data_IF_266948152811
#
_entry.id   IF_266948152811
#
_cell.length_a   1.000
_cell.length_b   1.000
_cell.length_c   1.000
_cell.angle_alpha   90.00
_cell.angle_beta   90.00
_cell.angle_gamma   90.00
#
_symmetry.space_group_name_H-M   'P 1'
#
loop_
_entity.id
_entity.type
_entity.pdbx_description
1 polymer ?
#
# COMPACT_ATOMS: atom_id res chain seq x y z
N UNK A 1 -10.40 -16.91 -10.62
CA UNK A 1 -9.67 -15.12 -10.70
C UNK A 1 -8.98 -15.09 -11.99
N UNK A 2 -8.84 -15.05 -12.62
CA UNK A 2 -8.05 -14.80 -14.05
C UNK A 2 -6.60 -13.60 -14.14
N UNK A 3 -6.02 -14.42 -13.64
CA UNK A 3 -4.37 -13.86 -13.59
C UNK A 3 -4.22 -12.00 -14.58
N UNK A 4 -4.87 -11.49 -14.29
CA UNK A 4 -4.71 -9.95 -15.17
C UNK A 4 -2.88 -9.66 -14.19
N UNK A 5 -2.43 -9.63 -15.28
CA UNK A 5 -0.73 -9.47 -14.89
C UNK A 5 -0.69 -8.01 -14.03
N UNK A 6 0.37 -7.92 -12.95
CA UNK A 6 0.46 -6.62 -12.46
C UNK A 6 0.54 -5.64 -13.52
N UNK A 7 -0.50 -4.68 -13.36
CA UNK A 7 0.06 -3.31 -14.44
C UNK A 7 -0.14 -1.84 -13.33
N UNK A 8 0.46 -1.12 -13.13
CA UNK A 8 1.12 -0.05 -12.61
C UNK A 8 -0.36 0.66 -12.35
N UNK A 9 -1.22 0.56 -12.98
CA UNK A 9 -2.73 1.00 -12.38
C UNK A 9 -3.36 0.14 -11.53
N UNK A 10 -3.23 -1.00 -12.16
CA UNK A 10 -4.14 -2.11 -10.58
C UNK A 10 -2.73 -1.96 -8.90
N UNK A 11 -1.72 -1.77 -9.34
CA UNK A 11 -0.97 -1.42 -7.85
C UNK A 11 -1.43 -0.38 -7.54
N UNK A 12 -1.40 1.13 -8.25
CA UNK A 12 -1.70 2.46 -7.52
C UNK A 12 -3.23 2.49 -6.85
N UNK A 13 -4.18 1.61 -7.71
CA UNK A 13 -5.69 1.05 -6.84
C UNK A 13 -5.20 0.75 -5.50
N UNK A 14 -4.80 -0.36 -5.77
CA UNK A 14 -4.69 -1.59 -4.89
C UNK A 14 -3.81 -0.83 -3.65
N UNK A 15 -2.75 0.06 -3.83
CA UNK A 15 -2.15 1.05 -2.34
C UNK A 15 -2.89 1.70 -1.99
N UNK A 16 -3.61 2.55 -2.96
CA UNK A 16 -4.70 3.41 -2.72
C UNK A 16 -5.81 3.12 -1.28
N UNK A 17 -6.12 1.53 -1.97
CA UNK A 17 -6.95 0.95 -1.04
C UNK A 17 -6.39 0.70 0.49
N UNK A 18 -5.11 -0.11 0.67
CA UNK A 18 -4.79 -0.16 2.12
C UNK A 18 -4.36 1.09 2.31
N UNK A 19 -4.24 2.32 1.78
CA UNK A 19 -3.72 3.52 2.83
C UNK A 19 -5.24 3.87 3.14
N UNK A 20 -6.04 4.05 2.54
CA UNK A 20 -7.62 4.10 2.89
C UNK A 20 -7.89 3.63 4.19
N UNK A 21 -7.81 2.19 3.92
CA UNK A 21 -7.96 1.31 5.19
C UNK A 21 -6.90 1.78 6.89
N UNK A 22 -5.60 1.72 6.22
CA UNK A 22 -4.61 2.49 7.35
C UNK A 22 -5.33 3.58 7.95
N UNK A 23 -5.76 3.95 6.95
CA UNK A 23 -5.77 5.79 7.63
C UNK A 23 -7.34 5.55 8.13
N UNK A 24 -7.81 4.67 8.21
CA UNK A 24 -8.87 4.26 9.12
C UNK A 24 -8.62 3.93 10.52
N UNK A 25 -7.85 2.64 10.64
CA UNK A 25 -7.54 2.20 11.49
C UNK A 25 -6.83 2.94 12.34
N UNK A 26 -5.88 4.08 11.33
CA UNK A 26 -4.97 5.15 12.79
C UNK A 26 -6.08 6.00 13.43
N UNK A 27 -6.98 6.85 12.78
CA UNK A 27 -8.20 7.76 13.22
C UNK A 27 -9.02 6.75 14.29
N UNK A 28 -9.18 5.17 14.56
CA UNK A 28 -9.74 4.68 15.16
C UNK A 28 -8.60 4.71 16.28
N UNK A 29 -7.34 4.48 16.35
CA UNK A 29 -6.18 4.79 17.51
C UNK A 29 -5.78 6.05 18.07
N UNK A 30 -6.04 7.20 17.41
CA UNK A 30 -5.98 8.52 17.37
C UNK A 30 -7.32 8.69 18.10
N UNK A 31 -8.84 8.39 18.58
CA UNK A 31 -9.73 8.31 19.20
C UNK A 31 -9.72 8.01 20.26
N UNK A 32 -9.19 6.26 20.60
CA UNK A 32 -8.70 5.94 21.26
C UNK A 32 -7.81 6.61 22.57
N UNK A 33 -6.68 7.08 21.98
CA UNK A 33 -5.78 8.35 22.56
C UNK A 33 -6.53 9.08 23.45
N UNK A 34 -7.28 9.94 22.54
CA UNK A 34 -7.99 10.97 22.77
C UNK A 34 -8.67 10.88 23.89
N UNK A 35 -9.35 9.68 24.14
CA UNK A 35 -10.37 9.08 25.19
C UNK A 35 -9.43 8.72 26.13
N UNK A 36 -8.31 8.76 26.42
CA UNK A 36 -7.59 8.38 27.83
C UNK A 36 -6.87 6.80 27.60
N UNK A 37 -7.29 6.24 26.98
CA UNK A 37 -6.91 4.60 26.65
C UNK A 37 -6.06 4.51 25.66
N UNK A 38 -4.74 4.59 25.93
CA UNK A 38 -3.70 4.95 25.21
C UNK A 38 -3.02 3.44 24.95
N UNK A 39 -3.28 2.62 25.95
CA UNK A 39 -2.91 1.14 25.59
C UNK A 39 -3.97 0.44 24.63
N UNK A 40 -4.88 0.79 24.66
CA UNK A 40 -5.77 0.10 23.11
C UNK A 40 -5.66 1.15 22.13
N UNK A 41 -5.40 2.53 22.06
CA UNK A 41 -4.48 2.87 20.87
C UNK A 41 -3.06 2.32 20.01
N UNK A 42 -2.53 2.41 21.06
CA UNK A 42 -1.14 1.19 20.68
C UNK A 42 -1.53 -0.40 19.91
N UNK A 43 -2.85 -0.99 20.31
CA UNK A 43 -2.77 -2.07 20.16
C UNK A 43 -3.54 -2.29 19.19
N UNK A 44 -4.56 -1.20 18.43
CA UNK A 44 -5.30 -0.32 17.04
C UNK A 44 -4.08 -0.46 15.84
N UNK A 45 -3.25 0.43 16.84
CA UNK A 45 -2.18 0.92 15.86
C UNK A 45 -0.95 -0.32 15.61
N UNK A 46 -0.97 -1.38 16.27
CA UNK A 46 -0.15 -2.66 15.44
C UNK A 46 -0.61 -3.11 14.04
N UNK A 47 -2.37 -2.79 14.01
CA UNK A 47 -2.74 -3.81 13.17
C UNK A 47 -2.38 -2.85 11.40
N UNK A 48 -1.73 -1.88 11.78
CA UNK A 48 -1.41 -1.15 10.80
C UNK A 48 -0.23 -1.97 9.85
N UNK A 49 1.11 -2.39 10.22
CA UNK A 49 1.93 -2.91 10.32
C UNK A 49 1.89 -4.04 8.90
N UNK A 50 0.62 -4.75 8.74
CA UNK A 50 0.43 -5.80 7.65
C UNK A 50 0.25 -4.55 6.39
N UNK A 51 -0.66 -3.43 6.73
CA UNK A 51 -1.06 -2.74 5.74
C UNK A 51 0.24 -1.79 5.16
N UNK A 52 0.91 -1.91 5.97
CA UNK A 52 2.24 -0.38 5.34
C UNK A 52 3.43 -1.65 4.69
N UNK A 53 3.25 -2.98 4.97
CA UNK A 53 3.94 -3.90 4.55
C UNK A 53 3.98 -3.98 3.07
N UNK A 54 2.19 -4.31 3.32
CA UNK A 54 1.60 -5.12 1.86
C UNK A 54 2.00 -3.15 0.73
N UNK A 55 1.55 -2.22 1.25
CA UNK A 55 1.88 -1.30 0.31
C UNK A 55 3.58 -0.75 -0.22
N UNK A 56 3.93 -1.02 0.63
CA UNK A 56 5.56 -0.97 0.62
C UNK A 56 5.94 -2.20 -0.49
N UNK A 57 5.66 -3.46 -0.60
CA UNK A 57 5.23 -4.51 -1.32
C UNK A 57 5.25 -4.19 -2.78
N UNK A 58 3.71 -3.19 -3.01
CA UNK A 58 2.88 -2.98 -3.77
C UNK A 58 3.52 -1.85 -5.05
N UNK A 59 4.03 -1.08 -3.51
CA UNK A 59 5.16 0.29 -4.41
C UNK A 59 6.28 -0.23 -5.01
N UNK A 60 7.15 -1.14 -4.75
CA UNK A 60 8.14 -2.26 -4.99
C UNK A 60 7.79 -2.17 -6.44
N UNK A 61 6.80 -3.50 -6.25
CA UNK A 61 6.53 -3.58 -7.62
C UNK A 61 6.18 -2.95 -8.75
N UNK A 62 5.44 -1.96 -8.15
CA UNK A 62 4.99 -0.72 -9.06
C UNK A 62 6.65 0.17 -9.80
N UNK A 63 7.37 0.36 -8.94
CA UNK A 63 8.83 0.65 -8.78
C UNK A 63 9.81 -0.11 -10.06
N UNK A 64 9.51 -1.85 -9.76
CA UNK A 64 9.93 -2.46 -10.63
C UNK A 64 9.58 -2.74 -11.98
N UNK A 65 8.18 -2.58 -12.41
CA UNK A 65 7.60 -2.54 -13.65
C UNK A 65 7.65 -0.99 -14.51
N UNK A 66 7.79 -0.04 -13.60
CA UNK A 66 7.79 1.07 -14.52
C UNK A 66 9.67 1.34 -14.86
N UNK A 67 10.68 0.46 -14.34
CA UNK A 67 11.76 0.36 -14.84
C UNK A 67 11.62 -0.61 -16.32
N UNK A 68 11.12 -1.64 -16.28
CA UNK A 68 11.17 -2.63 -17.13
C UNK A 68 10.33 -2.24 -18.16
N UNK A 69 9.37 -1.33 -17.81
CA UNK A 69 8.72 -0.82 -19.31
C UNK A 69 9.23 0.11 -19.86
N UNK A 70 10.43 0.94 -19.33
CA UNK A 70 11.28 2.27 -20.22
C UNK A 70 12.51 1.40 -20.43
N UNK A 71 12.80 0.00 -20.20
CA UNK A 71 13.88 -1.05 -20.34
C UNK A 71 13.91 -1.53 -21.96
N UNK A 72 12.42 -1.76 -21.96
CA UNK A 72 11.86 -2.08 -23.18
C UNK A 72 12.10 -1.62 -24.18
N UNK A 73 11.15 0.00 -23.91
CA UNK A 73 11.33 0.91 -24.96
C UNK A 73 12.48 1.09 -25.71
N UNK A 74 13.22 1.37 -24.50
CA UNK A 74 14.73 2.18 -24.80
C UNK A 74 15.25 0.32 -26.08
N UNK A 75 14.75 -1.05 -26.29
CA UNK A 75 15.54 -1.99 -26.99
C UNK A 75 14.55 -2.09 -28.02
N UNK A 76 13.72 -1.33 -28.26
CA UNK A 76 12.36 -2.33 -29.63
C UNK A 76 13.46 -0.80 -30.73
N UNK A 77 13.47 -1.65 -31.89
CA UNK A 77 13.82 -0.91 -33.17
C UNK A 77 13.40 0.03 -33.68
N UNK A 78 14.21 0.69 -34.43
CA UNK A 78 13.09 2.08 -34.73
C UNK A 78 12.32 1.69 -36.23
#
# INVERSE_FOLDING_TARGET
>A
MSAAGLSIMGCLTEISARLTDAAAIAKGAVACAESGSEREAVRIAMDLDELLHQVGTLHGAMGLLGRMGRETERTAPA
#
